data_IF_357072259538
#
_entry.id   IF_357072259538
#
_cell.length_a   1.000
_cell.length_b   1.000
_cell.length_c   1.000
_cell.angle_alpha   90.00
_cell.angle_beta   90.00
_cell.angle_gamma   90.00
#
_symmetry.space_group_name_H-M   'P 1'
#
loop_
_entity.id
_entity.type
_entity.pdbx_description
1 polymer ?
#
# COMPACT_ATOMS: atom_id res chain seq x y z
N UNK A 1 31.69 9.74 87.71
CA UNK A 1 30.78 11.19 87.60
C UNK A 1 30.82 11.34 85.76
N UNK A 2 29.89 11.77 85.05
CA UNK A 2 28.13 11.11 85.19
C UNK A 2 27.94 10.56 84.06
N UNK A 3 27.09 9.36 83.63
CA UNK A 3 26.03 9.51 84.05
C UNK A 3 24.86 10.46 83.37
N UNK A 4 24.50 9.70 82.14
CA UNK A 4 22.63 9.66 81.79
C UNK A 4 22.69 8.79 80.52
N UNK A 5 22.13 8.36 80.05
CA UNK A 5 20.39 7.89 79.97
C UNK A 5 20.48 7.51 78.22
N UNK A 6 20.38 6.54 77.63
CA UNK A 6 19.25 5.66 76.29
C UNK A 6 17.75 6.48 76.50
N UNK A 7 17.32 6.86 75.44
CA UNK A 7 16.50 5.87 75.11
C UNK A 7 15.67 6.88 73.71
N UNK A 8 15.40 6.80 72.63
CA UNK A 8 14.15 5.68 72.02
C UNK A 8 13.69 5.62 70.69
N UNK A 9 13.85 4.22 70.02
CA UNK A 9 13.40 4.29 68.55
C UNK A 9 12.70 5.40 67.87
N UNK A 10 12.87 5.25 66.55
CA UNK A 10 12.05 5.19 65.31
C UNK A 10 11.90 4.18 64.57
N UNK A 11 11.34 3.58 64.01
CA UNK A 11 10.68 2.38 63.00
C UNK A 11 10.89 3.14 61.45
N UNK A 12 11.45 1.85 60.75
CA UNK A 12 11.12 1.41 59.33
C UNK A 12 10.92 3.06 58.72
N UNK A 13 12.02 2.76 57.59
CA UNK A 13 11.65 2.28 56.03
C UNK A 13 12.75 2.09 55.09
N UNK A 14 13.36 0.60 54.91
CA UNK A 14 13.60 0.24 53.59
C UNK A 14 12.93 0.70 52.33
N UNK A 15 13.41 1.73 51.72
CA UNK A 15 13.38 2.43 50.37
C UNK A 15 14.66 1.61 49.55
N UNK A 16 14.21 0.11 48.99
CA UNK A 16 14.54 -0.27 47.98
C UNK A 16 14.33 0.89 47.09
N UNK A 17 15.47 2.00 46.40
CA UNK A 17 14.60 2.51 45.33
C UNK A 17 15.45 1.52 43.82
N UNK A 18 14.54 0.69 43.15
CA UNK A 18 14.77 0.12 42.49
C UNK A 18 14.18 1.16 41.21
N UNK A 19 15.29 2.00 40.60
CA UNK A 19 14.97 2.83 39.21
C UNK A 19 15.12 1.89 38.56
N UNK A 20 14.33 1.32 38.07
CA UNK A 20 14.07 0.09 37.06
C UNK A 20 14.51 1.25 35.72
N UNK A 21 15.92 0.91 35.09
CA UNK A 21 16.10 1.55 33.68
C UNK A 21 15.06 0.49 32.73
N UNK A 22 13.95 1.69 32.69
CA UNK A 22 13.11 1.01 31.08
C UNK A 22 13.89 1.01 30.03
N UNK A 23 14.56 0.27 29.67
CA UNK A 23 15.35 0.31 28.27
C UNK A 23 14.50 0.66 27.22
N UNK A 24 14.49 1.46 26.63
CA UNK A 24 13.21 2.10 25.84
C UNK A 24 13.74 0.88 24.51
N UNK A 25 13.20 -0.30 24.58
CA UNK A 25 13.18 -0.78 23.90
C UNK A 25 12.67 -0.57 22.42
N UNK A 26 13.38 0.07 21.21
CA UNK A 26 12.18 0.09 20.18
C UNK A 26 10.89 -0.87 19.79
N UNK A 27 10.11 0.19 20.09
CA UNK A 27 8.82 -1.19 19.90
C UNK A 27 9.15 -1.96 18.65
N UNK A 28 9.53 -2.85 18.12
CA UNK A 28 9.69 -3.99 17.11
C UNK A 28 8.08 -4.05 16.82
N UNK A 29 7.32 -3.27 16.22
CA UNK A 29 6.11 -3.32 15.30
C UNK A 29 6.10 -4.06 14.61
N UNK A 30 6.14 -5.75 15.36
CA UNK A 30 5.65 -6.54 14.23
C UNK A 30 5.45 -6.15 12.70
N UNK A 31 5.46 -5.69 12.16
CA UNK A 31 5.17 -5.35 10.50
C UNK A 31 4.01 -6.50 10.01
N UNK A 32 2.74 -6.46 10.73
CA UNK A 32 1.97 -7.40 10.22
C UNK A 32 1.98 -6.99 8.59
N UNK A 33 1.80 -7.90 7.33
CA UNK A 33 1.30 -7.89 6.47
C UNK A 33 -0.54 -7.72 6.70
N UNK A 34 -1.17 -6.88 6.65
CA UNK A 34 -1.99 -6.96 6.62
C UNK A 34 -3.01 -8.54 6.10
N UNK A 35 -4.15 -8.85 6.64
CA UNK A 35 -5.08 -9.45 6.04
C UNK A 35 -5.97 -9.00 5.74
N UNK A 36 -6.60 -9.72 4.27
CA UNK A 36 -7.73 -8.97 3.42
C UNK A 36 -7.18 -8.67 2.06
N UNK A 37 -8.56 -7.99 1.73
CA UNK A 37 -8.91 -7.55 -0.10
C UNK A 37 -8.92 -5.95 0.02
N UNK A 38 -8.53 -5.51 -1.16
CA UNK A 38 -8.90 -4.54 -1.75
C UNK A 38 -9.58 -4.48 -2.95
N UNK A 39 -10.65 -3.82 -2.86
CA UNK A 39 -11.58 -3.42 -4.23
C UNK A 39 -11.71 -2.15 -4.11
N UNK A 40 -11.94 -1.69 -5.77
CA UNK A 40 -12.44 -0.09 -5.96
C UNK A 40 -12.01 -0.17 -7.56
N UNK A 41 -11.91 1.17 -7.54
CA UNK A 41 -11.45 1.87 -9.04
C UNK A 41 -11.39 3.18 -9.13
N UNK A 42 -11.35 3.78 -10.36
CA UNK A 42 -11.58 5.31 -10.63
C UNK A 42 -11.02 5.39 -11.41
N UNK A 43 -10.31 6.79 -11.83
CA UNK A 43 -9.67 7.42 -12.96
C UNK A 43 -8.78 8.22 -12.55
N UNK A 44 -7.30 8.26 -12.61
CA UNK A 44 -6.11 9.63 -12.31
C UNK A 44 -6.02 9.41 -13.75
N UNK A 45 -5.76 11.25 -13.53
CA UNK A 45 -5.00 12.10 -14.81
C UNK A 45 -3.56 12.30 -14.79
N UNK A 46 -2.74 12.06 -16.12
CA UNK A 46 -1.54 12.22 -15.80
C UNK A 46 -0.70 13.12 -16.79
N UNK A 47 -1.63 13.93 -17.46
CA UNK A 47 -1.55 15.10 -18.44
C UNK A 47 -1.81 16.54 -17.40
N UNK A 48 -0.84 17.36 -17.96
CA UNK A 48 -0.89 18.88 -17.83
C UNK A 48 -2.70 19.44 -18.32
N UNK A 49 -3.78 19.74 -17.89
CA UNK A 49 -4.76 20.05 -18.04
C UNK A 49 -5.80 18.94 -17.24
N UNK A 50 -5.45 18.07 -16.71
CA UNK A 50 -6.52 17.31 -16.03
C UNK A 50 -7.19 16.27 -16.96
N UNK A 51 -8.36 15.20 -16.56
CA UNK A 51 -9.16 14.78 -17.38
C UNK A 51 -10.27 15.48 -17.98
N UNK A 52 -9.70 15.77 -19.06
CA UNK A 52 -10.93 16.61 -19.87
C UNK A 52 -11.10 15.76 -20.42
N UNK A 53 -12.51 15.28 -20.53
CA UNK A 53 -13.40 14.47 -21.70
C UNK A 53 -14.44 15.49 -22.08
N UNK A 54 -13.96 16.13 -23.28
CA UNK A 54 -13.95 16.60 -24.26
C UNK A 54 -14.37 15.44 -25.28
N UNK A 55 -15.25 15.25 -26.36
CA UNK A 55 -15.48 14.45 -27.35
C UNK A 55 -14.50 14.68 -28.27
N UNK A 56 -14.12 13.55 -28.62
CA UNK A 56 -12.67 12.87 -29.38
C UNK A 56 -11.66 13.64 -28.65
N UNK A 57 -11.11 13.84 -27.90
CA UNK A 57 -9.76 13.93 -27.38
C UNK A 57 -9.45 13.02 -25.93
N UNK A 58 -8.53 12.57 -26.51
CA UNK A 58 -7.76 11.70 -25.04
C UNK A 58 -7.43 12.56 -24.36
N UNK A 59 -8.26 12.67 -23.18
CA UNK A 59 -7.03 13.57 -22.04
C UNK A 59 -6.31 12.68 -21.13
N UNK A 60 -5.18 12.86 -20.72
CA UNK A 60 -4.17 11.71 -20.07
C UNK A 60 -4.92 11.39 -18.69
N UNK A 61 -6.26 10.39 -19.42
CA UNK A 61 -6.63 9.38 -18.14
C UNK A 61 -6.88 8.19 -18.38
N UNK A 62 -6.69 7.70 -17.23
CA UNK A 62 -6.18 6.41 -17.55
C UNK A 62 -7.52 5.93 -16.22
N UNK A 63 -8.15 4.39 -16.23
CA UNK A 63 -9.18 4.13 -15.37
C UNK A 63 -8.84 2.91 -15.04
N UNK A 64 -9.27 2.36 -13.82
CA UNK A 64 -9.16 1.00 -13.08
C UNK A 64 -10.08 0.55 -12.59
N UNK A 65 -9.87 -0.85 -12.43
CA UNK A 65 -11.18 -1.20 -11.59
C UNK A 65 -10.82 -2.87 -11.30
N UNK A 66 -10.44 -2.98 -9.71
CA UNK A 66 -9.87 -4.29 -9.44
C UNK A 66 -10.77 -4.81 -7.51
N UNK A 67 -10.00 -5.96 -7.84
CA UNK A 67 -9.95 -6.63 -6.32
C UNK A 67 -9.09 -7.61 -5.98
N UNK A 68 -8.25 -7.47 -5.51
CA UNK A 68 -7.07 -7.75 -4.83
C UNK A 68 -6.93 -8.29 -3.50
N UNK A 69 -6.47 -9.66 -3.22
CA UNK A 69 -5.92 -10.19 -1.98
C UNK A 69 -4.66 -9.96 -1.69
N UNK A 70 -4.47 -9.51 -0.46
CA UNK A 70 -3.18 -9.18 0.41
C UNK A 70 -2.42 -10.73 0.41
N UNK A 71 -3.29 -11.93 0.63
CA UNK A 71 -2.65 -13.42 0.55
C UNK A 71 -2.45 -13.87 -0.62
N UNK A 72 -1.38 -14.14 -0.97
CA UNK A 72 -0.56 -14.61 -2.06
C UNK A 72 -1.22 -16.24 -2.53
N UNK A 73 -1.69 -16.46 -3.75
CA UNK A 73 -3.11 -17.41 -4.18
C UNK A 73 -4.31 -17.19 -3.65
N UNK A 74 -4.49 -16.22 -2.44
CA UNK A 74 -6.31 -15.94 -2.42
C UNK A 74 -6.95 -15.62 -3.21
N UNK A 75 -7.74 -16.55 -4.75
CA UNK A 75 -8.33 -15.43 -5.61
C UNK A 75 -10.14 -15.69 -5.28
N UNK A 76 -10.52 -14.53 -5.74
CA UNK A 76 -10.57 -13.97 -7.46
C UNK A 76 -9.58 -12.86 -7.30
N UNK A 77 -8.64 -12.44 -7.83
CA UNK A 77 -7.33 -11.31 -8.04
C UNK A 77 -8.10 -10.94 -9.77
N UNK A 78 -8.69 -9.59 -9.40
CA UNK A 78 -8.86 -8.82 -10.88
C UNK A 78 -8.44 -7.49 -10.78
N UNK A 79 -7.63 -7.04 -12.07
CA UNK A 79 -7.09 -6.11 -11.50
C UNK A 79 -7.45 -5.59 -13.65
N UNK A 80 -8.15 -4.88 -13.69
CA UNK A 80 -8.28 -4.06 -15.38
C UNK A 80 -7.72 -2.25 -14.96
N UNK A 81 -6.86 -2.32 -16.15
CA UNK A 81 -5.81 -0.45 -16.33
C UNK A 81 -6.71 -0.54 -17.37
N UNK A 82 -6.91 0.85 -18.27
CA UNK A 82 -7.22 1.34 -19.53
C UNK A 82 -6.94 2.62 -19.45
N UNK A 83 -5.58 2.27 -20.39
CA UNK A 83 -5.22 4.07 -20.75
C UNK A 83 -5.77 4.47 -21.94
N UNK A 84 -6.72 5.61 -21.93
CA UNK A 84 -7.39 5.98 -22.64
C UNK A 84 -6.82 7.15 -24.23
N UNK A 85 -5.48 7.54 -23.58
CA UNK A 85 -4.59 8.13 -24.36
C UNK A 85 -4.16 7.41 -26.17
N UNK A 86 -3.76 5.75 -25.43
CA UNK A 86 -3.15 5.32 -26.69
C UNK A 86 -4.21 4.22 -26.91
N UNK A 87 -5.44 4.46 -26.27
CA UNK A 87 -6.61 3.11 -26.35
C UNK A 87 -6.28 1.95 -25.96
N UNK A 88 -5.60 1.46 -25.17
CA UNK A 88 -4.94 0.23 -24.40
C UNK A 88 -5.43 -0.04 -23.15
N UNK A 89 -5.81 -1.61 -23.09
CA UNK A 89 -6.42 -1.93 -22.11
C UNK A 89 -5.41 -3.30 -21.56
N UNK A 90 -5.02 -3.10 -20.53
CA UNK A 90 -4.49 -4.40 -19.61
C UNK A 90 -5.32 -4.82 -18.51
N UNK A 91 -5.49 -6.36 -18.97
CA UNK A 91 -5.86 -7.06 -17.86
C UNK A 91 -4.92 -8.11 -17.11
N UNK A 92 -4.94 -8.06 -15.95
CA UNK A 92 -4.42 -9.26 -15.07
C UNK A 92 -4.23 -10.47 -15.56
N UNK A 93 -3.04 -11.28 -15.71
CA UNK A 93 -3.34 -12.54 -15.94
C UNK A 93 -2.78 -13.32 -14.37
N UNK A 94 -1.94 -12.83 -13.81
CA UNK A 94 -1.20 -12.98 -13.14
C UNK A 94 -0.60 -12.23 -11.56
N UNK A 95 -0.84 -12.48 -10.88
CA UNK A 95 -0.38 -11.80 -9.44
C UNK A 95 0.44 -12.62 -8.61
N UNK A 96 1.67 -12.17 -8.95
CA UNK A 96 3.09 -12.68 -8.85
C UNK A 96 3.69 -12.18 -7.30
N UNK A 97 3.38 -11.21 -6.54
CA UNK A 97 3.69 -10.42 -5.31
C UNK A 97 2.41 -9.54 -4.78
N UNK A 98 2.63 -9.71 -3.24
CA UNK A 98 1.68 -8.45 -3.26
C UNK A 98 2.20 -8.20 -1.56
N UNK A 99 1.55 -7.09 -0.94
CA UNK A 99 1.87 -6.48 0.16
C UNK A 99 0.98 -5.62 0.33
N UNK A 100 0.34 -5.90 1.68
CA UNK A 100 -0.70 -5.08 2.54
C UNK A 100 -0.44 -4.17 3.84
N UNK A 101 -0.13 -3.49 3.93
CA UNK A 101 0.39 -2.87 5.25
C UNK A 101 -0.81 -1.10 5.93
N UNK A 102 -0.30 -1.25 6.69
CA UNK A 102 -1.13 0.49 7.65
C UNK A 102 0.12 1.37 7.47
N UNK A 103 -0.88 2.40 6.37
CA UNK A 103 -0.29 3.48 6.68
C UNK A 103 -0.93 4.59 7.84
N UNK A 104 -0.04 4.98 8.62
CA UNK A 104 -0.62 6.03 9.23
C UNK A 104 -0.78 7.50 9.23
N UNK A 105 -0.13 7.40 8.06
CA UNK A 105 -0.22 8.68 7.02
C UNK A 105 -1.84 8.94 6.42
N UNK A 106 -2.85 7.49 6.58
CA UNK A 106 -3.59 7.96 5.53
C UNK A 106 -4.81 7.43 6.68
N UNK A 107 -5.79 7.80 6.80
CA UNK A 107 -7.18 8.02 7.69
C UNK A 107 -8.53 6.98 6.73
N UNK A 108 -8.16 5.83 6.55
CA UNK A 108 -9.22 5.13 6.18
C UNK A 108 -10.76 5.30 6.98
N UNK A 109 -12.26 5.44 6.31
CA UNK A 109 -12.64 5.68 6.99
C UNK A 109 -13.44 4.36 7.44
N UNK A 110 -14.55 4.07 8.43
CA UNK A 110 -14.92 3.03 9.47
C UNK A 110 -15.69 2.31 8.17
N UNK A 111 -15.81 0.51 7.77
CA UNK A 111 -14.79 -0.20 8.96
C UNK A 111 -13.09 -0.41 8.13
N UNK A 112 -12.76 -0.04 8.94
CA UNK A 112 -11.26 -0.23 8.71
C UNK A 112 -10.62 -1.55 8.19
N UNK A 113 -9.64 -2.14 7.48
CA UNK A 113 -9.79 -3.18 7.57
C UNK A 113 -8.12 -3.21 8.38
N UNK A 114 -7.25 -4.11 8.58
CA UNK A 114 -5.82 -4.20 9.47
C UNK A 114 -4.48 -3.33 8.15
N UNK A 115 -5.02 -2.61 7.14
CA UNK A 115 -4.17 -2.29 5.86
C UNK A 115 -5.07 -1.22 5.15
N UNK A 116 -4.00 -0.18 4.82
CA UNK A 116 -5.07 0.89 3.94
C UNK A 116 -4.03 1.02 2.46
N UNK A 117 -3.17 0.21 2.43
CA UNK A 117 -2.05 0.47 1.42
C UNK A 117 -2.04 -0.92 0.93
N UNK A 118 -2.16 -1.35 -0.59
CA UNK A 118 -1.90 -2.34 -1.49
C UNK A 118 -0.68 -2.06 -2.10
N UNK A 119 0.38 -2.74 -2.46
CA UNK A 119 1.33 -3.28 -3.42
C UNK A 119 1.09 -4.18 -4.24
N UNK A 120 1.17 -4.51 -5.49
CA UNK A 120 1.16 -5.24 -6.47
C UNK A 120 2.39 -5.27 -7.00
N UNK A 121 2.55 -6.36 -7.36
CA UNK A 121 3.20 -6.76 -8.44
C UNK A 121 2.71 -8.08 -9.93
N UNK A 122 2.54 -7.82 -10.75
CA UNK A 122 1.91 -9.48 -11.48
C UNK A 122 2.25 -9.13 -13.19
N UNK A 123 1.77 -10.15 -14.10
CA UNK A 123 2.02 -10.18 -15.46
C UNK A 123 0.03 -9.69 -16.23
N UNK A 124 0.33 -8.41 -17.18
CA UNK A 124 -0.71 -7.98 -17.76
C UNK A 124 -0.86 -8.70 -19.18
N UNK A 125 -2.19 -8.92 -20.03
CA UNK A 125 -2.27 -9.40 -21.32
C UNK A 125 -2.52 -7.37 -22.17
N UNK A 126 -2.25 -7.25 -22.91
CA UNK A 126 -2.67 -6.18 -23.21
C UNK A 126 -3.53 -6.82 -24.17
N UNK A 127 -5.08 -6.51 -24.41
CA UNK A 127 -6.22 -6.65 -24.64
C UNK A 127 -6.48 -6.36 -26.31
N UNK A 128 -5.73 -5.17 -26.80
CA UNK A 128 -5.56 -4.47 -27.89
C UNK A 128 -4.68 -4.56 -28.94
N UNK A 129 -3.96 -5.40 -28.84
CA UNK A 129 -3.12 -5.59 -29.82
C UNK A 129 -2.97 -7.11 -30.62
N UNK A 130 -4.37 -8.03 -30.26
CA UNK A 130 -4.62 -9.41 -30.63
C UNK A 130 -3.63 -9.88 -30.22
N UNK A 131 -2.54 -10.08 -29.57
CA UNK A 131 -1.63 -11.04 -29.23
C UNK A 131 -2.00 -11.49 -27.69
N UNK A 132 -0.85 -12.86 -27.25
CA UNK A 132 -1.29 -13.08 -25.90
C UNK A 132 0.12 -12.62 -25.36
N UNK A 133 1.22 -11.08 -25.54
CA UNK A 133 2.31 -10.81 -25.03
C UNK A 133 1.50 -10.59 -23.80
N UNK A 134 2.89 -10.85 -22.83
CA UNK A 134 2.39 -10.63 -21.32
C UNK A 134 2.97 -9.50 -20.96
N UNK A 135 3.36 -7.96 -20.12
CA UNK A 135 3.66 -7.49 -19.81
C UNK A 135 3.73 -7.42 -18.16
N UNK A 136 4.91 -6.71 -17.71
CA UNK A 136 5.21 -6.37 -16.39
C UNK A 136 4.79 -5.92 -15.69
N UNK A 137 3.36 -5.65 -14.85
CA UNK A 137 2.84 -4.44 -14.09
C UNK A 137 3.38 -4.39 -12.51
N UNK A 138 3.39 -3.39 -12.38
CA UNK A 138 3.26 -2.94 -10.98
C UNK A 138 2.42 -1.62 -10.17
N UNK A 139 2.06 -1.80 -9.17
CA UNK A 139 1.05 -0.84 -8.54
C UNK A 139 0.86 -0.95 -6.74
N UNK A 140 0.36 0.68 -7.14
CA UNK A 140 -0.03 0.88 -5.42
C UNK A 140 -1.09 1.86 -5.45
N UNK A 141 -2.19 0.95 -4.38
CA UNK A 141 -3.20 1.60 -4.36
C UNK A 141 -3.54 2.32 -2.64
N UNK A 142 -3.96 2.97 -2.65
CA UNK A 142 -4.30 3.66 -0.93
C UNK A 142 -5.67 3.78 -0.73
N UNK A 143 -6.39 3.37 0.48
CA UNK A 143 -7.72 3.89 1.09
C UNK A 143 -6.86 5.13 2.14
N UNK A 144 -7.90 6.71 1.61
CA UNK A 144 -7.62 7.52 2.76
C UNK A 144 -9.12 7.72 3.32
N UNK A 145 -10.70 6.91 3.01
CA UNK A 145 -11.35 7.06 3.34
C UNK A 145 -12.35 7.86 1.90
N UNK A 146 -13.68 7.47 2.59
CA UNK A 146 -14.23 8.81 1.44
C UNK A 146 -14.66 9.81 1.43
N UNK A 147 -14.88 10.24 0.23
CA UNK A 147 -15.18 10.10 -1.03
C UNK A 147 -14.34 9.59 -1.91
N UNK A 148 -13.13 9.34 -1.62
CA UNK A 148 -12.03 8.52 -2.52
C UNK A 148 -11.46 9.36 -2.74
N UNK A 149 -11.52 10.86 -3.55
CA UNK A 149 -10.74 12.40 -3.96
C UNK A 149 -9.52 12.03 -2.87
N UNK A 150 -9.03 11.28 -2.18
CA UNK A 150 -7.64 11.04 -1.72
C UNK A 150 -6.85 10.11 -1.66
N UNK A 151 -7.87 8.83 -2.24
CA UNK A 151 -7.01 8.04 -2.56
C UNK A 151 -6.13 8.23 -3.95
N UNK A 152 -4.91 7.27 -3.97
CA UNK A 152 -3.95 7.46 -4.73
C UNK A 152 -3.82 5.80 -5.52
N UNK A 153 -3.42 5.95 -6.84
CA UNK A 153 -3.03 4.82 -7.74
C UNK A 153 -1.61 5.49 -7.82
N UNK A 154 -0.71 4.64 -8.13
CA UNK A 154 0.63 5.17 -8.87
C UNK A 154 0.51 3.44 -9.38
N UNK A 155 0.73 3.43 -10.94
CA UNK A 155 1.08 2.40 -12.19
C UNK A 155 2.26 2.66 -12.72
N UNK A 156 2.53 1.64 -12.88
CA UNK A 156 4.22 1.22 -14.10
C UNK A 156 3.44 -0.32 -14.98
N UNK A 157 3.54 0.08 -15.54
CA UNK A 157 3.75 -1.01 -17.04
C UNK A 157 4.89 -1.03 -18.29
N UNK A 158 5.71 -2.08 -18.25
CA UNK A 158 6.84 -2.28 -19.07
C UNK A 158 6.62 -3.64 -19.82
N UNK A 159 7.40 -3.70 -20.90
CA UNK A 159 7.52 -4.78 -21.76
C UNK A 159 8.46 -5.65 -21.43
N UNK A 160 9.33 -5.72 -20.30
CA UNK A 160 10.25 -6.35 -19.46
C UNK A 160 9.60 -7.47 -18.66
N UNK A 161 10.44 -8.10 -17.93
CA UNK A 161 10.21 -9.20 -16.98
C UNK A 161 9.92 -8.50 -15.46
N UNK A 162 9.58 -9.32 -14.23
CA UNK A 162 9.93 -8.70 -12.79
C UNK A 162 11.48 -8.96 -12.52
N UNK A 163 11.97 -8.21 -11.72
CA UNK A 163 13.38 -8.50 -11.41
C UNK A 163 12.86 -9.30 -10.01
N UNK A 164 13.90 -10.45 -9.71
CA UNK A 164 13.50 -11.63 -9.19
C UNK A 164 14.05 -10.94 -7.82
N UNK A 165 13.51 -11.26 -6.49
CA UNK A 165 14.25 -11.32 -5.14
C UNK A 165 13.96 -10.20 -4.18
N UNK A 166 12.71 -9.59 -4.67
CA UNK A 166 11.79 -8.14 -4.14
C UNK A 166 11.25 -8.45 -3.25
N UNK A 167 10.71 -9.23 -1.27
CA UNK A 167 10.01 -9.12 -0.88
C UNK A 167 9.05 -7.59 -1.09
N UNK A 168 8.43 -8.03 -1.52
CA UNK A 168 7.22 -6.35 -1.34
C UNK A 168 7.02 -6.42 0.44
N UNK A 169 6.93 -7.38 1.03
CA UNK A 169 6.76 -7.40 2.56
C UNK A 169 8.23 -7.46 3.11
N UNK A 170 8.40 -6.32 3.11
CA UNK A 170 10.29 -6.34 4.29
C UNK A 170 9.83 -4.95 5.75
N UNK A 171 9.55 -5.81 6.49
CA UNK A 171 9.70 -4.83 8.00
C UNK A 171 9.96 -3.79 7.76
N UNK A 172 10.00 -2.92 7.32
CA UNK A 172 10.55 -1.25 7.55
C UNK A 172 9.63 -0.22 7.61
N UNK A 173 8.77 0.53 8.39
CA UNK A 173 8.21 1.31 8.83
C UNK A 173 8.65 2.86 7.78
N UNK A 174 10.19 2.81 7.41
CA UNK A 174 10.35 3.56 6.72
C UNK A 174 11.21 2.69 4.72
N UNK A 175 10.66 1.81 4.81
CA UNK A 175 10.98 1.10 4.19
C UNK A 175 10.32 1.29 2.36
N UNK A 176 10.77 2.25 1.57
CA UNK A 176 10.73 2.65 0.25
C UNK A 176 10.32 1.91 -0.37
N UNK A 177 8.79 2.71 -0.94
CA UNK A 177 7.94 1.63 -2.51
C UNK A 177 9.01 1.70 -3.38
N UNK A 178 9.70 2.37 -3.68
CA UNK A 178 10.13 2.52 -4.79
C UNK A 178 11.40 1.33 -5.72
N UNK A 179 11.07 -0.03 -5.01
CA UNK A 179 11.66 -1.40 -5.78
C UNK A 179 11.01 -1.65 -6.88
N UNK A 180 11.17 -0.62 -8.02
CA UNK A 180 10.71 -0.90 -8.98
C UNK A 180 11.33 -2.42 -9.70
N UNK A 181 10.35 -3.21 -10.10
CA UNK A 181 10.17 -4.65 -10.11
C UNK A 181 10.36 -5.04 -11.47
N UNK A 182 9.47 -3.98 -11.83
CA UNK A 182 9.78 -4.11 -13.77
C UNK A 182 9.96 -2.98 -14.51
N UNK A 183 11.09 -4.27 -15.23
CA UNK A 183 12.12 -3.93 -16.06
C UNK A 183 11.69 -3.69 -17.30
N UNK A 184 12.93 -3.27 -18.47
CA UNK A 184 12.45 -2.73 -19.80
C UNK A 184 11.48 -1.52 -20.20
N UNK A 185 11.24 -1.80 -21.71
CA UNK A 185 10.64 -0.14 -22.04
C UNK A 185 9.16 0.08 -20.85
N UNK A 186 8.97 1.39 -20.51
CA UNK A 186 8.05 1.69 -20.13
C UNK A 186 6.93 2.00 -20.90
N UNK A 187 5.70 1.44 -20.94
CA UNK A 187 4.45 1.46 -21.80
C UNK A 187 3.57 2.57 -21.15
N UNK A 188 3.55 2.09 -20.16
CA UNK A 188 2.61 3.52 -19.40
C UNK A 188 3.44 3.46 -17.72
N UNK A 189 3.30 4.80 -17.39
CA UNK A 189 3.96 5.47 -16.03
C UNK A 189 2.79 6.21 -15.72
N UNK A 190 2.51 6.05 -14.59
CA UNK A 190 1.44 6.61 -13.75
C UNK A 190 2.14 7.05 -12.13
N UNK A 191 2.98 8.24 -11.90
CA UNK A 191 3.27 8.84 -10.46
C UNK A 191 2.05 8.57 -9.86
N UNK A 192 2.24 8.44 -8.01
CA UNK A 192 1.21 9.04 -6.97
C UNK A 192 0.56 9.80 -7.61
N UNK A 193 -0.95 9.77 -7.91
CA UNK A 193 -1.76 10.69 -7.85
C UNK A 193 -2.97 10.51 -7.77
N UNK A 194 -3.64 11.18 -7.12
CA UNK A 194 -5.32 10.95 -6.32
C UNK A 194 -6.18 11.19 -7.51
N UNK A 195 -7.05 10.14 -7.03
CA UNK A 195 -8.77 9.56 -7.64
C UNK A 195 -9.29 10.61 -8.10
N UNK A 196 -9.19 11.23 -9.52
CA UNK A 196 -10.33 11.76 -10.04
C UNK A 196 -11.28 12.09 -9.72
N UNK A 197 -11.98 10.27 -10.15
CA UNK A 197 -13.76 9.39 -9.75
C UNK A 197 -13.31 8.41 -9.32
N UNK A 198 -14.10 7.95 -8.34
CA UNK A 198 -14.39 6.71 -7.66
C UNK A 198 -13.37 6.94 -6.71
N UNK A 199 -13.31 5.30 -5.99
CA UNK A 199 -12.38 5.22 -4.44
C UNK A 199 -12.07 3.87 -4.45
N UNK A 200 -11.11 3.96 -3.09
CA UNK A 200 -10.63 2.04 -2.72
C UNK A 200 -11.01 2.01 -1.72
N UNK A 201 -11.47 0.51 -1.21
CA UNK A 201 -11.80 0.42 0.19
C UNK A 201 -11.08 -0.92 0.56
N UNK A 202 -10.52 -0.93 1.76
CA UNK A 202 -10.01 -1.84 1.97
C UNK A 202 -10.75 -2.93 2.79
N UNK A 203 -10.67 -3.99 2.78
CA UNK A 203 -11.77 -5.16 3.49
C UNK A 203 -10.76 -6.12 4.19
N UNK A 204 -11.78 -6.47 5.45
CA UNK A 204 -10.83 -7.64 5.98
C UNK A 204 -11.49 -8.54 5.32
N UNK A 205 -10.49 -9.78 5.18
CA UNK A 205 -10.72 -11.25 4.97
C UNK A 205 -12.02 -12.05 5.79
N UNK A 206 -13.30 -12.54 4.89
CA UNK A 206 -14.14 -12.82 5.42
C UNK A 206 -14.02 -14.63 6.30
#
# INVERSE_FOLDING_TARGET
MRNLKTRTWCKIAVIVSAMTLAAMAPSIALAWCGEGRMTGGGSVCYTPGGCVETTGVNSGRVTHGFELHCVEGSDPNNLQINDHVLNRAFHLETLNQTSCFYDPALNPKPPAAGFNTFVGQGFVRLNTDGTDQLYCAQWKFTDNGEPGDTDQATILITDGGAASGVSLCPEDPGGSPNNVICTGNVLLKIGPANLTFGNHQAHKDN
#
